data_IF_977316514363
#
_entry.id   IF_977316514363
#
_cell.length_a   1.000
_cell.length_b   1.000
_cell.length_c   1.000
_cell.angle_alpha   90.00
_cell.angle_beta   90.00
_cell.angle_gamma   90.00
#
_symmetry.space_group_name_H-M   'P 1'
#
loop_
_entity.id
_entity.type
_entity.pdbx_description
1 polymer ?
#
# COMPACT_ATOMS: atom_id res chain seq x y z
N UNK A 1 52.80 17.86 63.25
CA UNK A 1 51.71 17.46 63.65
C UNK A 1 50.87 17.97 64.51
N UNK A 2 49.59 17.99 63.83
CA UNK A 2 48.88 16.82 63.05
C UNK A 2 47.60 17.35 62.48
N UNK A 3 47.38 17.27 61.32
CA UNK A 3 45.88 17.13 60.76
C UNK A 3 44.60 17.28 61.31
N UNK A 4 43.63 17.14 61.00
CA UNK A 4 42.56 17.56 59.53
C UNK A 4 41.94 18.24 59.35
N UNK A 5 41.37 18.27 58.06
CA UNK A 5 39.87 18.24 57.28
C UNK A 5 38.69 18.61 58.19
N UNK A 6 37.98 19.31 57.66
CA UNK A 6 37.56 19.83 56.49
C UNK A 6 36.11 18.74 56.04
N UNK A 7 34.78 19.17 56.73
CA UNK A 7 33.63 18.22 56.49
C UNK A 7 32.67 19.61 55.50
N UNK A 8 33.04 18.50 54.39
CA UNK A 8 32.13 19.00 53.26
C UNK A 8 31.23 17.79 52.70
N UNK A 9 29.91 18.26 53.39
CA UNK A 9 28.72 16.94 53.26
C UNK A 9 28.52 17.30 51.82
N UNK A 10 28.95 15.91 50.60
CA UNK A 10 28.45 15.98 49.47
C UNK A 10 27.67 15.19 49.70
N UNK A 11 26.11 15.70 49.66
CA UNK A 11 24.70 14.70 49.22
C UNK A 11 25.11 14.18 47.76
N UNK A 12 25.28 12.81 48.41
CA UNK A 12 25.16 11.48 46.80
C UNK A 12 24.21 11.33 46.15
N UNK A 13 24.23 11.76 44.81
CA UNK A 13 23.35 11.15 43.58
C UNK A 13 22.31 9.94 43.93
N UNK A 14 21.15 10.57 44.99
CA UNK A 14 20.25 9.15 44.42
C UNK A 14 19.77 8.69 43.76
N UNK A 15 19.34 7.84 42.92
CA UNK A 15 18.03 7.58 41.90
C UNK A 15 19.07 7.73 40.04
N UNK A 16 19.89 6.80 39.75
CA UNK A 16 20.47 6.11 38.63
C UNK A 16 19.56 5.32 38.31
N UNK A 17 19.12 4.11 38.37
CA UNK A 17 18.46 3.34 38.04
C UNK A 17 16.76 2.97 37.61
N UNK A 18 16.16 3.93 38.66
CA UNK A 18 14.96 4.06 38.49
C UNK A 18 14.77 4.69 37.51
N UNK A 19 15.50 6.35 37.03
CA UNK A 19 15.44 7.28 36.13
C UNK A 19 15.85 6.44 34.74
N UNK A 20 16.73 5.40 34.61
CA UNK A 20 17.19 4.80 33.82
C UNK A 20 16.34 3.97 33.29
N UNK A 21 15.19 3.50 34.00
CA UNK A 21 14.41 2.47 33.62
C UNK A 21 12.84 3.22 32.97
N UNK A 22 12.84 4.26 34.07
CA UNK A 22 11.44 4.98 33.00
C UNK A 22 11.73 5.87 31.96
N UNK A 23 13.30 6.06 31.82
CA UNK A 23 13.37 7.07 30.29
C UNK A 23 13.56 5.65 29.42
N UNK A 24 13.61 4.17 29.68
CA UNK A 24 13.78 3.71 28.40
C UNK A 24 12.42 2.90 28.11
N UNK A 25 11.48 2.64 28.99
CA UNK A 25 10.54 2.65 29.01
C UNK A 25 9.08 3.76 28.09
N UNK A 26 9.64 4.88 28.28
CA UNK A 26 8.93 6.04 27.78
C UNK A 26 9.78 6.33 26.11
N UNK A 27 10.76 5.67 26.32
CA UNK A 27 10.96 5.36 24.38
C UNK A 27 10.68 4.33 23.77
N UNK A 28 10.76 2.97 24.59
CA UNK A 28 10.11 2.20 23.97
C UNK A 28 8.66 2.56 23.71
N UNK A 29 7.78 3.23 24.39
CA UNK A 29 6.39 3.64 24.40
C UNK A 29 6.10 4.36 22.88
N UNK A 30 7.14 5.77 22.76
CA UNK A 30 7.03 6.62 21.56
C UNK A 30 7.36 5.71 20.58
N UNK A 31 8.27 4.75 20.05
CA UNK A 31 8.65 3.87 19.18
C UNK A 31 7.51 3.04 18.72
N UNK A 32 6.81 2.50 19.51
CA UNK A 32 5.36 1.47 19.60
C UNK A 32 4.45 2.68 19.16
N UNK A 33 4.44 3.92 19.61
CA UNK A 33 3.19 4.82 19.43
C UNK A 33 3.39 5.16 17.49
N UNK A 34 4.51 5.54 17.37
CA UNK A 34 4.97 5.92 16.35
C UNK A 34 4.93 4.71 14.97
N UNK A 35 5.62 3.64 15.35
CA UNK A 35 5.61 2.55 14.63
C UNK A 35 3.82 2.49 14.15
N UNK A 36 2.63 2.72 15.25
CA UNK A 36 1.73 2.31 14.67
C UNK A 36 1.07 3.40 13.46
N UNK A 37 1.23 4.53 14.17
CA UNK A 37 0.81 5.75 13.07
C UNK A 37 1.55 5.73 11.70
N UNK A 38 2.62 5.16 11.58
CA UNK A 38 3.25 4.66 10.11
C UNK A 38 2.19 3.47 9.64
N UNK A 39 2.17 2.20 10.58
CA UNK A 39 1.11 1.43 9.69
C UNK A 39 -0.40 1.89 9.14
N UNK A 40 -0.69 2.86 9.70
CA UNK A 40 -1.84 3.77 9.82
C UNK A 40 -1.95 4.52 8.46
N UNK A 41 -0.70 5.29 8.28
CA UNK A 41 -0.28 5.76 6.93
C UNK A 41 -0.88 5.02 5.72
N UNK A 42 -0.17 4.33 5.40
CA UNK A 42 -0.62 3.21 4.31
C UNK A 42 -1.64 2.42 4.15
N UNK A 43 -2.86 2.89 5.06
CA UNK A 43 -3.96 2.20 5.24
C UNK A 43 -4.88 3.49 4.92
N UNK A 44 -4.37 4.85 4.87
CA UNK A 44 -4.85 6.17 4.34
C UNK A 44 -4.53 6.12 2.85
N UNK A 45 -3.06 6.00 3.04
CA UNK A 45 -2.98 6.39 0.96
C UNK A 45 -3.88 5.55 0.00
N UNK A 46 -3.96 4.09 0.70
CA UNK A 46 -4.55 3.14 0.13
C UNK A 46 -5.93 4.08 -0.52
N UNK A 47 -6.46 4.11 0.85
CA UNK A 47 -8.16 4.69 0.97
C UNK A 47 -8.70 5.75 -0.08
N UNK A 48 -7.20 6.35 0.09
CA UNK A 48 -7.57 8.16 -0.64
C UNK A 48 -7.24 7.53 -2.12
N UNK A 49 -6.28 7.28 -2.28
CA UNK A 49 -5.89 6.54 -3.81
C UNK A 49 -7.35 5.93 -4.36
N UNK A 50 -8.34 4.78 -3.67
CA UNK A 50 -9.60 4.49 -3.73
C UNK A 50 -10.47 5.44 -4.02
N UNK A 51 -10.63 6.10 -3.50
CA UNK A 51 -11.85 7.26 -3.40
C UNK A 51 -11.57 8.43 -4.85
N UNK A 52 -10.02 8.32 -5.16
CA UNK A 52 -9.58 9.39 -6.24
C UNK A 52 -10.19 8.33 -7.73
N UNK A 53 -9.85 7.04 -7.60
CA UNK A 53 -10.36 6.72 -8.68
C UNK A 53 -11.65 5.93 -8.93
N UNK A 54 -12.55 5.71 -8.09
CA UNK A 54 -13.79 5.63 -7.79
C UNK A 54 -14.64 7.27 -8.76
N UNK A 55 -14.07 8.47 -7.96
CA UNK A 55 -14.45 9.50 -8.50
C UNK A 55 -14.20 9.71 -10.24
N UNK A 56 -13.20 9.35 -10.91
CA UNK A 56 -12.88 9.22 -12.07
C UNK A 56 -13.45 8.31 -12.73
N UNK A 57 -13.52 7.28 -11.96
CA UNK A 57 -14.94 5.90 -12.61
C UNK A 57 -16.11 6.71 -12.88
N UNK A 58 -16.70 7.20 -11.70
CA UNK A 58 -17.82 7.99 -11.76
C UNK A 58 -18.03 9.45 -13.17
N UNK A 59 -17.05 9.95 -13.00
CA UNK A 59 -16.81 10.74 -13.88
C UNK A 59 -16.68 10.42 -15.34
N UNK A 60 -16.51 9.20 -15.37
CA UNK A 60 -16.52 8.32 -16.92
C UNK A 60 -17.59 7.81 -16.86
N UNK A 61 -18.00 7.26 -15.97
CA UNK A 61 -19.86 6.99 -15.83
C UNK A 61 -20.73 7.97 -16.75
N UNK A 62 -20.82 9.05 -15.50
CA UNK A 62 -21.45 10.26 -16.02
C UNK A 62 -21.73 10.67 -17.79
N UNK A 63 -20.34 10.81 -18.12
CA UNK A 63 -19.80 11.18 -19.64
C UNK A 63 -20.75 10.20 -20.88
N UNK A 64 -20.47 8.62 -20.05
CA UNK A 64 -21.47 7.58 -21.02
C UNK A 64 -22.41 7.99 -20.95
N UNK A 65 -23.22 8.18 -20.15
CA UNK A 65 -24.47 8.17 -19.62
C UNK A 65 -25.25 9.41 -20.39
N UNK A 66 -24.79 10.59 -20.50
CA UNK A 66 -25.11 11.90 -20.84
C UNK A 66 -24.96 11.64 -22.49
N UNK A 67 -24.32 10.59 -23.27
CA UNK A 67 -24.45 10.31 -24.22
C UNK A 67 -25.13 9.24 -25.01
N UNK A 68 -25.28 8.17 -23.86
CA UNK A 68 -26.50 7.49 -24.52
C UNK A 68 -27.93 7.92 -24.20
N UNK A 69 -27.96 9.40 -23.59
CA UNK A 69 -29.49 9.03 -23.38
C UNK A 69 -29.30 10.16 -24.22
N UNK A 70 -28.75 11.13 -25.00
CA UNK A 70 -28.62 11.99 -25.74
C UNK A 70 -28.33 10.96 -27.30
N UNK A 71 -28.50 10.16 -27.53
CA UNK A 71 -28.63 8.97 -28.88
C UNK A 71 -30.03 9.00 -29.58
N UNK A 72 -29.80 9.24 -30.54
CA UNK A 72 -31.29 8.61 -31.39
C UNK A 72 -31.90 7.46 -30.80
N UNK A 73 -32.13 6.88 -30.74
CA UNK A 73 -33.80 6.04 -30.69
C UNK A 73 -33.77 4.96 -31.72
N UNK A 74 -33.47 5.40 -32.77
CA UNK A 74 -33.34 4.75 -34.21
C UNK A 74 -31.98 4.75 -34.17
N UNK A 75 -31.38 3.30 -33.74
CA UNK A 75 -30.17 3.09 -33.88
C UNK A 75 -29.31 2.21 -34.72
N UNK A 76 -29.58 2.80 -35.90
CA UNK A 76 -29.27 2.53 -37.46
C UNK A 76 -27.57 2.86 -37.63
N UNK A 77 -27.30 1.78 -38.11
CA UNK A 77 -26.00 1.34 -38.67
C UNK A 77 -25.04 2.68 -38.37
N UNK A 78 -25.17 3.44 -38.59
CA UNK A 78 -24.53 4.69 -38.29
C UNK A 78 -24.21 5.61 -37.02
N UNK A 79 -24.72 5.23 -36.47
CA UNK A 79 -24.66 5.79 -35.13
C UNK A 79 -23.56 4.95 -33.76
N UNK A 80 -23.69 3.94 -33.86
CA UNK A 80 -23.57 2.90 -33.29
C UNK A 80 -21.53 3.03 -32.94
N UNK A 81 -20.92 3.19 -34.49
CA UNK A 81 -19.28 3.68 -34.49
C UNK A 81 -19.10 5.16 -33.99
N UNK A 82 -19.93 5.76 -33.90
CA UNK A 82 -19.64 7.33 -33.15
C UNK A 82 -20.14 6.91 -31.93
N UNK A 83 -20.32 6.72 -31.26
CA UNK A 83 -20.84 5.93 -29.67
C UNK A 83 -19.71 5.25 -29.45
N UNK A 84 -19.45 4.10 -29.99
CA UNK A 84 -18.80 3.10 -29.45
C UNK A 84 -17.05 4.40 -29.54
N UNK A 85 -16.42 4.51 -30.59
CA UNK A 85 -15.61 6.18 -30.37
C UNK A 85 -15.70 6.95 -29.19
N UNK A 86 -16.40 7.38 -28.89
CA UNK A 86 -16.82 8.28 -27.44
C UNK A 86 -16.82 7.53 -26.26
N UNK A 87 -17.41 6.20 -26.52
CA UNK A 87 -17.11 5.86 -24.99
C UNK A 87 -15.44 5.27 -24.63
N UNK A 88 -15.07 4.99 -25.40
CA UNK A 88 -13.13 4.64 -26.10
C UNK A 88 -12.85 5.92 -25.36
N UNK A 89 -13.22 7.17 -26.19
CA UNK A 89 -12.52 8.57 -25.48
C UNK A 89 -12.79 8.61 -24.06
N UNK A 90 -13.81 8.62 -23.47
CA UNK A 90 -13.93 8.47 -22.42
C UNK A 90 -13.43 7.48 -20.87
N UNK A 91 -13.14 6.52 -21.46
CA UNK A 91 -12.14 5.34 -20.83
C UNK A 91 -11.08 5.70 -20.71
N UNK A 92 -10.14 6.61 -21.95
CA UNK A 92 -8.98 6.85 -22.17
C UNK A 92 -8.73 8.00 -21.56
N UNK A 93 -10.07 8.65 -21.37
CA UNK A 93 -9.51 9.81 -20.27
C UNK A 93 -9.62 9.59 -18.70
N UNK A 94 -10.29 8.42 -18.34
CA UNK A 94 -10.08 7.70 -17.27
C UNK A 94 -8.59 7.55 -17.03
N UNK A 95 -8.27 6.87 -17.84
CA UNK A 95 -6.55 6.50 -18.04
C UNK A 95 -5.83 7.24 -17.95
N UNK A 96 -5.80 8.37 -18.24
CA UNK A 96 -4.71 9.34 -18.44
C UNK A 96 -4.76 10.04 -17.32
N UNK A 97 -5.93 9.95 -16.39
CA UNK A 97 -5.82 10.31 -15.02
C UNK A 97 -5.82 9.87 -14.05
N UNK A 98 -5.94 8.41 -14.05
CA UNK A 98 -6.35 7.25 -12.71
C UNK A 98 -4.53 7.00 -12.97
N UNK A 99 -3.66 6.79 -14.39
CA UNK A 99 -2.62 6.38 -14.43
C UNK A 99 -1.62 7.60 -13.17
N UNK A 100 -1.34 8.69 -13.66
CA UNK A 100 -0.62 9.50 -12.79
C UNK A 100 -1.22 9.75 -11.35
N UNK A 101 -2.69 9.84 -11.31
CA UNK A 101 -3.06 9.59 -9.68
C UNK A 101 -2.27 8.25 -9.02
N UNK A 102 -2.24 6.94 -9.53
CA UNK A 102 -1.42 6.06 -8.97
C UNK A 102 -0.17 5.84 -8.79
N UNK A 103 0.54 6.80 -9.81
CA UNK A 103 2.22 6.81 -9.50
C UNK A 103 2.48 8.00 -8.98
N UNK A 104 1.55 9.11 -8.19
CA UNK A 104 2.06 9.92 -7.72
C UNK A 104 1.31 9.07 -5.78
N UNK A 105 0.62 8.39 -5.70
CA UNK A 105 0.22 7.42 -4.36
C UNK A 105 1.61 6.12 -4.16
N UNK A 106 2.19 5.87 -5.27
CA UNK A 106 3.10 4.83 -5.70
C UNK A 106 3.95 5.72 -4.75
N UNK A 107 4.62 7.60 -5.00
CA UNK A 107 5.74 7.54 -4.37
C UNK A 107 5.43 8.09 -2.74
N UNK A 108 4.32 8.54 -2.86
CA UNK A 108 3.80 8.31 -1.02
C UNK A 108 3.48 7.34 -0.45
N UNK A 109 3.34 6.32 -0.58
CA UNK A 109 3.76 4.60 -0.59
C UNK A 109 4.83 4.30 -0.42
N UNK A 110 5.97 4.37 -1.15
CA UNK A 110 7.36 4.65 -0.94
C UNK A 110 7.33 5.37 -0.22
N UNK A 111 7.58 6.57 0.07
CA UNK A 111 8.01 7.41 1.70
C UNK A 111 7.34 6.57 2.65
N UNK A 112 6.17 6.41 2.95
CA UNK A 112 5.49 5.81 3.82
C UNK A 112 6.49 4.48 4.30
N UNK A 113 6.88 3.50 3.72
CA UNK A 113 7.97 2.72 3.73
C UNK A 113 8.88 2.80 4.47
N UNK A 114 9.79 3.69 4.14
CA UNK A 114 10.72 4.38 4.57
C UNK A 114 11.01 5.03 5.59
N UNK A 115 9.75 5.63 6.23
CA UNK A 115 9.38 6.26 7.43
C UNK A 115 8.61 4.85 8.42
N UNK A 116 8.59 4.05 7.79
CA UNK A 116 8.04 3.36 8.80
C UNK A 116 9.30 2.28 9.59
N UNK A 117 10.43 2.69 8.92
CA UNK A 117 11.25 1.96 9.59
C UNK A 117 12.10 3.51 10.39
N UNK A 118 12.77 4.71 9.44
CA UNK A 118 13.36 5.86 10.24
C UNK A 118 12.49 6.28 11.57
N UNK A 119 11.15 6.85 11.24
CA UNK A 119 10.11 7.82 12.19
C UNK A 119 10.51 6.79 13.65
N UNK A 120 9.89 5.60 13.95
CA UNK A 120 9.89 4.58 14.79
C UNK A 120 11.00 4.47 15.56
N UNK A 121 12.58 4.65 14.84
CA UNK A 121 13.43 4.15 15.27
C UNK A 121 14.07 5.31 15.53
N UNK A 122 13.56 6.80 15.05
CA UNK A 122 14.38 8.30 15.62
C UNK A 122 13.12 8.43 16.77
N UNK A 123 11.68 8.50 17.46
CA UNK A 123 11.15 8.00 18.07
C UNK A 123 11.49 7.36 19.69
N UNK A 124 12.24 6.16 18.92
CA UNK A 124 12.93 5.50 20.26
C UNK A 124 14.33 6.39 20.21
N UNK A 125 14.74 7.26 20.13
CA UNK A 125 16.24 8.14 20.10
C UNK A 125 17.35 7.50 19.27
N UNK A 126 17.05 6.62 18.19
CA UNK A 126 18.40 6.68 17.93
C UNK A 126 18.54 6.90 16.32
N UNK A 127 19.39 8.32 15.96
CA UNK A 127 19.09 8.70 14.71
C UNK A 127 19.76 8.07 13.95
N UNK A 128 19.31 7.09 13.06
CA UNK A 128 19.86 6.55 11.72
C UNK A 128 20.08 7.02 10.41
N UNK A 129 19.02 8.00 9.92
CA UNK A 129 18.48 8.40 8.60
C UNK A 129 19.65 9.55 8.02
N UNK A 130 19.54 10.28 8.87
CA UNK A 130 21.02 11.22 8.46
C UNK A 130 22.36 10.18 7.62
N UNK A 131 22.51 9.25 8.22
CA UNK A 131 23.85 8.87 7.78
C UNK A 131 23.28 6.90 7.17
N UNK A 132 22.25 7.28 6.54
CA UNK A 132 22.46 6.05 5.38
C UNK A 132 21.90 6.76 4.28
N UNK A 133 22.39 6.10 2.72
CA UNK A 133 22.37 6.90 1.89
C UNK A 133 20.75 6.60 1.29
N UNK A 134 20.33 8.14 0.08
CA UNK A 134 19.25 7.43 -0.31
C UNK A 134 18.47 6.26 -1.19
N UNK A 135 17.39 5.80 -1.36
CA UNK A 135 17.26 4.12 -1.80
C UNK A 135 17.23 5.42 -3.57
N UNK A 136 17.59 3.63 -4.16
CA UNK A 136 17.35 4.02 -5.41
C UNK A 136 16.20 4.17 -6.06
N UNK A 137 15.86 5.01 -6.73
CA UNK A 137 14.28 5.32 -6.93
C UNK A 137 14.00 4.45 -8.37
N UNK A 138 15.14 3.80 -9.16
CA UNK A 138 14.97 3.48 -10.53
C UNK A 138 13.68 2.12 -10.16
N UNK A 139 14.06 1.38 -9.17
CA UNK A 139 12.64 0.59 -9.19
C UNK A 139 11.60 0.86 -8.56
N UNK A 140 11.13 1.95 -8.23
CA UNK A 140 9.86 2.35 -7.11
C UNK A 140 9.32 3.26 -9.37
N UNK A 141 10.04 4.19 -10.20
CA UNK A 141 9.98 4.05 -11.69
C UNK A 141 9.25 2.95 -12.55
N UNK A 142 10.12 2.12 -12.39
CA UNK A 142 9.20 0.42 -13.03
C UNK A 142 7.72 0.38 -12.37
N UNK A 143 8.45 0.31 -11.20
CA UNK A 143 6.75 -0.09 -10.23
C UNK A 143 5.12 0.90 -10.53
N UNK A 144 5.74 2.17 -11.00
CA UNK A 144 4.94 3.23 -11.40
C UNK A 144 4.06 2.97 -12.77
N UNK A 145 5.60 2.82 -13.37
CA UNK A 145 4.74 2.20 -15.03
C UNK A 145 4.14 1.16 -14.98
N UNK A 146 4.95 -0.24 -14.51
CA UNK A 146 3.49 -0.91 -14.23
C UNK A 146 2.44 -0.89 -13.93
N UNK A 147 1.88 0.06 -12.79
CA UNK A 147 0.77 0.52 -12.30
C UNK A 147 0.12 1.56 -13.15
N UNK A 148 0.56 1.95 -14.36
CA UNK A 148 0.13 3.14 -15.25
C UNK A 148 -0.85 2.05 -16.00
N UNK A 149 0.28 1.46 -16.53
CA UNK A 149 -0.49 0.01 -17.40
C UNK A 149 -1.76 -0.90 -17.43
N UNK A 150 -1.54 -1.09 -15.84
CA UNK A 150 -3.09 -1.64 -15.03
C UNK A 150 -3.95 -0.72 -15.40
N UNK A 151 -3.81 1.01 -14.88
CA UNK A 151 -4.90 1.93 -15.33
C UNK A 151 -5.18 1.76 -16.36
N UNK A 152 -4.80 1.81 -17.43
CA UNK A 152 -5.05 1.10 -18.91
C UNK A 152 -5.91 0.75 -19.36
N UNK A 153 -5.23 -1.01 -18.67
CA UNK A 153 -5.97 -2.08 -19.09
C UNK A 153 -7.21 -1.97 -18.36
N UNK A 154 -7.63 -1.39 -17.20
CA UNK A 154 -8.80 -1.27 -16.62
C UNK A 154 -9.77 -0.60 -17.85
N UNK A 155 -9.25 0.70 -18.03
CA UNK A 155 -10.20 1.22 -19.01
C UNK A 155 -10.30 0.73 -20.52
N UNK A 156 -9.33 0.54 -21.01
CA UNK A 156 -9.30 -0.72 -22.27
C UNK A 156 -10.51 -1.80 -21.92
N UNK A 157 -10.47 -2.47 -20.70
CA UNK A 157 -11.42 -3.30 -20.40
C UNK A 157 -12.66 -3.05 -20.57
N UNK A 158 -13.22 -2.10 -19.42
CA UNK A 158 -14.53 -1.23 -19.75
C UNK A 158 -14.96 -1.05 -20.67
N UNK A 159 -14.33 -0.29 -21.42
CA UNK A 159 -14.69 0.54 -22.57
C UNK A 159 -15.20 -0.81 -23.94
N UNK A 160 -14.13 -1.95 -24.05
CA UNK A 160 -14.93 -3.13 -24.79
C UNK A 160 -16.32 -3.63 -24.26
N UNK A 161 -16.38 -4.16 -22.66
CA UNK A 161 -17.06 -4.79 -22.50
C UNK A 161 -18.81 -3.80 -22.63
N UNK A 162 -18.75 -2.27 -22.58
CA UNK A 162 -19.68 -1.69 -22.77
C UNK A 162 -20.15 -1.53 -24.01
N UNK A 163 -19.12 -1.41 -24.68
CA UNK A 163 -19.38 -1.49 -26.46
C UNK A 163 -19.80 -2.75 -27.35
N UNK A 164 -19.73 -4.10 -26.21
CA UNK A 164 -20.20 -5.18 -26.63
C UNK A 164 -21.86 -5.06 -26.51
N UNK A 165 -21.95 -4.43 -24.88
CA UNK A 165 -23.61 -4.10 -24.63
C UNK A 165 -24.47 -3.39 -25.76
N UNK A 166 -23.66 -2.30 -26.27
CA UNK A 166 -24.05 -1.51 -27.36
C UNK A 166 -24.22 -2.47 -28.69
N UNK A 167 -23.30 -2.89 -29.04
CA UNK A 167 -23.51 -4.08 -30.03
C UNK A 167 -24.60 -4.96 -30.20
N UNK A 168 -25.24 -5.67 -28.90
CA UNK A 168 -26.32 -6.03 -28.38
C UNK A 168 -27.77 -5.67 -28.55
N UNK A 169 -27.91 -4.97 -28.84
CA UNK A 169 -28.67 -3.29 -28.68
C UNK A 169 -28.86 -3.21 -30.19
N UNK A 170 -27.70 -2.53 -31.01
CA UNK A 170 -27.59 -2.55 -32.65
C UNK A 170 -28.63 -3.65 -33.09
N UNK A 171 -28.11 -4.74 -32.67
CA UNK A 171 -28.31 -6.14 -33.51
C UNK A 171 -30.01 -6.74 -32.99
N UNK A 172 -30.47 -6.18 -32.11
CA UNK A 172 -31.84 -6.36 -31.51
C UNK A 172 -31.86 -7.55 -30.28
N UNK A 173 -30.76 -7.82 -30.39
CA UNK A 173 -30.64 -9.16 -28.68
C UNK A 173 -30.50 -8.46 -28.18
N UNK A 174 -31.06 -7.03 -27.02
CA UNK A 174 -30.75 -7.11 -26.07
C UNK A 174 -31.17 -5.14 -25.71
N UNK A 175 -32.18 -5.25 -25.11
CA UNK A 175 -33.18 -3.61 -24.53
C UNK A 175 -32.01 -2.41 -24.44
N UNK A 176 -32.44 -1.46 -24.67
CA UNK A 176 -31.62 -0.23 -23.98
C UNK A 176 -31.41 0.61 -22.74
N UNK A 177 -32.35 -0.05 -22.19
CA UNK A 177 -32.61 -0.42 -20.95
C UNK A 177 -32.26 -0.98 -19.89
N UNK A 178 -32.05 -2.19 -20.49
CA UNK A 178 -31.08 -3.44 -19.95
C UNK A 178 -29.29 -3.16 -20.56
N UNK A 179 -28.96 -2.52 -21.61
CA UNK A 179 -27.82 -2.47 -21.66
C UNK A 179 -27.37 -1.31 -20.47
N UNK A 180 -28.12 0.37 -20.29
CA UNK A 180 -27.74 0.63 -19.56
C UNK A 180 -27.31 0.33 -17.90
N UNK A 181 -28.37 -0.99 -17.94
CA UNK A 181 -28.32 -1.46 -16.24
C UNK A 181 -26.79 -1.90 -16.21
N UNK A 182 -26.56 -2.83 -17.36
CA UNK A 182 -25.12 -3.41 -17.27
C UNK A 182 -24.13 -3.09 -17.52
N UNK A 183 -24.12 -1.44 -17.84
CA UNK A 183 -23.05 -0.42 -18.19
C UNK A 183 -22.21 -0.08 -17.08
N UNK A 184 -23.61 0.34 -15.92
CA UNK A 184 -23.68 0.90 -14.67
C UNK A 184 -22.71 -0.56 -13.50
N UNK A 185 -23.51 -1.72 -14.28
CA UNK A 185 -22.75 -3.01 -13.38
C UNK A 185 -21.25 -2.98 -13.47
N UNK A 186 -20.52 -2.93 -14.87
CA UNK A 186 -19.42 -2.81 -15.36
C UNK A 186 -18.82 -2.11 -14.53
N UNK A 187 -19.22 -0.69 -14.61
CA UNK A 187 -18.12 0.32 -13.60
C UNK A 187 -18.33 0.21 -12.40
N UNK A 188 -19.60 0.39 -11.80
CA UNK A 188 -19.33 0.06 -10.38
C UNK A 188 -19.20 -0.80 -9.47
N UNK A 189 -19.75 -2.00 -10.32
CA UNK A 189 -19.11 -3.12 -9.46
C UNK A 189 -18.01 -3.62 -10.33
N UNK A 190 -17.54 -3.96 -11.66
CA UNK A 190 -16.59 -4.53 -12.22
C UNK A 190 -15.09 -3.75 -12.03
N UNK A 191 -15.23 -2.21 -12.30
CA UNK A 191 -14.15 -1.46 -12.56
C UNK A 191 -13.81 -0.83 -11.31
N UNK A 192 -14.65 -0.60 -10.58
CA UNK A 192 -14.48 -0.16 -8.51
C UNK A 192 -13.64 -1.54 -7.81
N UNK A 193 -14.28 -2.83 -8.10
CA UNK A 193 -13.75 -4.15 -7.65
C UNK A 193 -12.15 -4.32 -8.17
N UNK A 194 -12.19 -4.13 -9.65
CA UNK A 194 -10.50 -4.38 -10.41
C UNK A 194 -9.30 -3.49 -9.68
N UNK A 195 -9.76 -2.16 -9.80
CA UNK A 195 -9.48 -0.57 -9.34
C UNK A 195 -8.76 -1.02 -7.84
N UNK A 196 -9.75 -1.68 -7.26
CA UNK A 196 -9.50 -1.69 -5.28
C UNK A 196 -8.26 -2.91 -5.31
N UNK A 197 -8.99 -4.22 -6.06
CA UNK A 197 -7.63 -5.39 -6.04
C UNK A 197 -6.14 -4.78 -6.13
N UNK A 198 -5.96 -4.26 -7.52
CA UNK A 198 -4.91 -3.14 -8.01
C UNK A 198 -4.38 -2.66 -7.03
N UNK A 199 -4.59 -1.58 -6.68
CA UNK A 199 -4.32 -0.21 -5.63
C UNK A 199 -3.38 -0.95 -4.43
N UNK A 200 -4.38 -2.40 -3.63
CA UNK A 200 -4.57 -2.85 -2.38
C UNK A 200 -2.81 -3.44 -2.95
N UNK A 201 -2.63 -4.43 -3.99
CA UNK A 201 -1.79 -5.38 -4.20
C UNK A 201 -0.39 -4.01 -4.75
N UNK A 202 -0.39 -3.38 -5.45
CA UNK A 202 0.55 -3.10 -5.93
C UNK A 202 0.83 -2.00 -4.88
N UNK A 203 0.18 -0.75 -4.21
CA UNK A 203 0.40 0.31 -3.31
C UNK A 203 1.38 -0.34 -2.35
N UNK A 204 0.38 -1.09 -2.28
CA UNK A 204 0.95 -2.54 -0.88
C UNK A 204 2.57 -3.18 -1.04
N UNK A 205 2.37 -3.09 -2.70
CA UNK A 205 4.19 -3.97 -2.97
C UNK A 205 5.12 -3.03 -2.98
N UNK A 206 4.51 -1.71 -3.10
CA UNK A 206 5.78 -0.34 -3.32
C UNK A 206 5.94 -0.13 -1.96
N UNK A 207 4.71 0.02 -1.12
CA UNK A 207 5.45 -0.06 0.45
C UNK A 207 5.86 -0.75 1.14
N UNK A 208 6.17 -2.00 1.03
CA UNK A 208 6.70 -3.45 1.43
C UNK A 208 7.84 -3.13 0.95
N UNK A 209 8.28 -2.85 -0.23
CA UNK A 209 9.54 -3.13 -1.33
C UNK A 209 10.49 -2.24 -0.61
N UNK A 210 10.26 -0.46 -0.72
CA UNK A 210 10.61 0.39 0.27
C UNK A 210 10.81 0.03 1.60
N UNK A 211 10.33 -0.32 2.54
CA UNK A 211 10.50 -0.91 3.89
C UNK A 211 11.66 -1.83 3.61
N UNK A 212 12.01 -3.22 3.17
CA UNK A 212 12.33 -3.61 2.81
C UNK A 212 13.76 -3.19 2.54
N UNK A 213 14.03 -2.57 2.01
CA UNK A 213 15.37 -1.83 0.97
C UNK A 213 16.07 -0.92 2.19
N UNK A 214 15.03 -0.41 2.96
CA UNK A 214 15.04 0.95 4.22
C UNK A 214 15.56 -0.46 4.82
N UNK A 215 15.16 -1.11 5.68
CA UNK A 215 15.58 -1.81 6.89
C UNK A 215 16.83 -2.78 6.33
N UNK A 216 16.84 -3.31 4.91
CA UNK A 216 18.56 -3.61 4.61
C UNK A 216 19.66 -3.01 4.77
N UNK A 217 19.91 -1.85 4.44
CA UNK A 217 20.10 -0.31 4.36
C UNK A 217 20.33 -0.45 6.12
N UNK A 218 19.78 -0.18 7.26
CA UNK A 218 19.69 -0.27 8.68
C UNK A 218 20.31 -1.09 9.10
N UNK A 219 20.59 -2.39 8.60
CA UNK A 219 20.98 -3.43 9.10
C UNK A 219 22.72 -3.15 9.65
N UNK A 220 23.37 -2.17 8.57
CA UNK A 220 24.71 -1.77 8.45
C UNK A 220 24.88 -1.10 10.30
N UNK A 221 23.69 -0.25 10.98
CA UNK A 221 24.13 0.20 12.00
C UNK A 221 23.20 0.00 13.06
N UNK A 222 22.48 -0.79 13.17
CA UNK A 222 21.28 -1.57 13.80
C UNK A 222 21.90 -3.14 13.63
N UNK A 223 23.08 -3.67 14.50
CA UNK A 223 23.32 -5.39 14.28
C UNK A 223 22.08 -5.44 14.95
N UNK A 224 21.59 -6.90 14.89
CA UNK A 224 20.62 -6.95 15.41
C UNK A 224 18.78 -7.07 15.28
N UNK A 225 19.11 -5.78 13.90
CA UNK A 225 17.51 -5.64 13.09
C UNK A 225 17.10 -6.70 13.04
N UNK A 226 16.07 -7.35 12.93
CA UNK A 226 15.33 -8.14 12.31
C UNK A 226 14.00 -7.50 11.35
N UNK A 227 12.69 -8.44 10.80
CA UNK A 227 11.70 -8.11 10.58
C UNK A 227 10.97 -8.81 11.29
N UNK A 228 9.75 -8.42 11.68
CA UNK A 228 8.39 -9.49 11.97
C UNK A 228 7.06 -9.13 10.64
N UNK A 229 6.63 -10.59 10.82
CA UNK A 229 5.64 -10.69 9.96
C UNK A 229 4.17 -10.08 11.01
N UNK A 230 3.41 -9.17 10.57
CA UNK A 230 2.39 -8.45 11.01
C UNK A 230 1.27 -8.93 9.84
N UNK A 231 0.40 -9.78 10.73
CA UNK A 231 -0.90 -10.33 9.77
C UNK A 231 -2.29 -9.11 9.58
N UNK A 232 -2.48 -9.02 8.69
CA UNK A 232 -3.55 -8.36 8.30
C UNK A 232 -4.41 -8.14 9.62
N UNK A 233 -5.23 -7.24 9.37
CA UNK A 233 -6.39 -6.97 10.59
C UNK A 233 -7.88 -7.14 9.31
N UNK A 234 -7.76 -7.99 8.31
CA UNK A 234 -8.76 -8.25 7.65
C UNK A 234 -9.77 -9.19 8.08
N UNK A 235 -10.85 -9.04 7.86
CA UNK A 235 -11.78 -10.22 8.84
C UNK A 235 -11.64 -11.62 8.01
N UNK A 236 -11.41 -11.68 6.65
CA UNK A 236 -10.96 -12.94 5.71
C UNK A 236 -10.08 -12.77 5.52
N UNK A 237 -8.97 -12.94 6.87
CA UNK A 237 -7.38 -13.23 6.29
C UNK A 237 -6.86 -14.98 5.59
N UNK A 238 -5.78 -15.06 5.30
CA UNK A 238 -5.65 -16.33 4.79
C UNK A 238 -4.88 -16.61 6.19
N UNK A 239 -5.35 -18.12 6.28
CA UNK A 239 -5.01 -19.08 7.58
C UNK A 239 -3.31 -19.09 7.74
N UNK A 240 -2.93 -19.70 6.26
CA UNK A 240 -1.24 -19.04 6.25
C UNK A 240 -0.59 -17.80 6.78
N UNK A 241 -1.15 -16.88 6.14
CA UNK A 241 -0.76 -15.82 6.75
C UNK A 241 -0.61 -15.00 8.71
N UNK A 242 -1.87 -15.74 8.73
CA UNK A 242 -2.37 -15.55 10.40
C UNK A 242 -1.15 -16.46 11.17
N UNK A 243 -0.90 -17.39 10.76
CA UNK A 243 -0.36 -18.43 11.43
C UNK A 243 1.27 -17.79 11.84
N UNK A 244 1.92 -17.16 10.89
CA UNK A 244 3.18 -16.44 10.45
C UNK A 244 2.88 -15.03 11.58
N UNK A 245 1.82 -14.86 11.78
CA UNK A 245 1.83 -13.33 12.95
C UNK A 245 2.90 -13.53 14.34
N UNK A 246 3.67 -12.38 14.27
CA UNK A 246 4.91 -12.44 14.98
C UNK A 246 6.10 -13.25 14.41
N UNK A 247 5.85 -14.07 13.18
CA UNK A 247 7.31 -14.78 12.99
C UNK A 247 8.06 -13.10 12.61
N UNK A 248 9.38 -13.48 13.58
CA UNK A 248 10.72 -13.05 13.31
C UNK A 248 11.92 -13.83 12.74
N UNK A 249 12.31 -12.75 11.62
CA UNK A 249 13.53 -13.49 10.53
C UNK A 249 14.28 -12.45 10.90
N UNK A 250 15.90 -12.60 10.47
CA UNK A 250 16.81 -11.71 9.88
C UNK A 250 16.09 -10.73 8.38
N UNK A 251 16.44 -9.42 8.69
CA UNK A 251 16.21 -8.75 7.34
C UNK A 251 16.54 -9.06 6.15
N UNK A 252 17.61 -9.87 6.01
CA UNK A 252 17.96 -10.48 4.37
C UNK A 252 17.08 -11.73 4.40
N UNK A 253 16.75 -12.38 5.91
CA UNK A 253 16.21 -14.20 5.22
C UNK A 253 14.50 -13.76 4.62
N UNK A 254 14.32 -15.03 4.00
CA UNK A 254 12.88 -14.86 3.49
C UNK A 254 12.21 -15.44 5.38
N UNK A 255 11.09 -15.15 4.75
CA UNK A 255 9.83 -15.96 5.50
C UNK A 255 9.32 -17.20 4.58
N UNK A 256 8.91 -18.07 5.67
CA UNK A 256 7.96 -19.22 4.67
C UNK A 256 6.81 -19.55 5.24
N UNK A 257 6.03 -19.63 4.38
CA UNK A 257 4.94 -19.33 4.47
C UNK A 257 4.72 -21.63 4.91
N UNK A 258 3.49 -21.11 6.12
CA UNK A 258 2.97 -22.70 6.35
C UNK A 258 2.01 -23.14 5.41
N UNK A 259 2.12 -24.93 5.52
CA UNK A 259 1.63 -25.73 4.39
C UNK A 259 2.12 -25.47 3.13
N UNK A 260 2.48 -24.46 2.26
CA UNK A 260 2.35 -23.95 1.27
C UNK A 260 4.78 -24.10 0.91
N UNK A 261 5.02 -24.06 1.99
CA UNK A 261 6.87 -23.94 1.81
C UNK A 261 7.10 -22.70 0.69
N UNK A 262 6.29 -21.84 0.54
CA UNK A 262 6.37 -20.52 -0.18
C UNK A 262 7.42 -20.08 0.52
N UNK A 263 8.60 -18.89 -0.27
CA UNK A 263 9.83 -18.35 0.41
C UNK A 263 9.25 -16.99 0.02
N UNK A 264 9.12 -16.03 1.32
CA UNK A 264 9.18 -14.82 0.67
C UNK A 264 9.73 -13.38 1.21
N UNK A 265 10.21 -12.57 0.69
CA UNK A 265 11.27 -11.89 1.12
C UNK A 265 10.08 -10.72 2.31
N UNK A 266 9.14 -10.70 1.64
CA UNK A 266 8.30 -9.70 2.46
C UNK A 266 6.99 -9.65 2.04
N UNK A 267 5.59 -9.16 2.45
CA UNK A 267 4.69 -9.24 2.17
C UNK A 267 4.51 -8.59 0.87
N UNK A 268 3.72 -9.48 0.12
CA UNK A 268 3.17 -9.05 -1.22
C UNK A 268 4.58 -8.92 -2.52
N UNK A 269 5.46 -9.90 -1.66
CA UNK A 269 6.57 -10.35 -2.87
C UNK A 269 6.53 -10.27 -4.13
N UNK A 270 6.97 -9.91 -4.86
CA UNK A 270 6.78 -10.00 -6.39
C UNK A 270 7.26 -11.47 -7.05
N UNK A 271 8.12 -11.84 -6.40
CA UNK A 271 8.78 -13.42 -6.75
C UNK A 271 7.55 -14.59 -5.78
N UNK A 272 6.58 -14.31 -5.55
CA UNK A 272 5.72 -15.01 -4.95
C UNK A 272 4.37 -15.48 -5.47
N UNK A 273 3.56 -16.35 -5.76
CA UNK A 273 2.61 -16.46 -6.49
C UNK A 273 1.35 -15.74 -5.90
N UNK A 274 0.84 -15.68 -7.15
CA UNK A 274 -0.31 -14.29 -7.21
C UNK A 274 -1.50 -14.84 -5.71
N UNK A 275 -1.75 -15.94 -5.26
CA UNK A 275 -2.52 -16.38 -4.09
C UNK A 275 -1.60 -16.61 -2.96
N UNK A 276 -0.81 -15.95 -2.63
CA UNK A 276 -0.34 -15.42 -1.85
C UNK A 276 0.15 -13.84 -1.69
N UNK A 277 0.60 -13.23 -2.60
CA UNK A 277 0.34 -12.06 -2.79
C UNK A 277 -0.68 -11.05 -2.81
N UNK A 278 -2.05 -11.29 -3.58
CA UNK A 278 -3.06 -10.41 -4.14
C UNK A 278 -4.20 -9.88 -2.83
N UNK A 279 -4.40 -8.70 -3.35
CA UNK A 279 -5.38 -8.57 -1.75
C UNK A 279 -4.42 -8.61 -0.16
N UNK A 280 -3.66 -9.20 -0.58
CA UNK A 280 -2.76 -9.00 0.65
C UNK A 280 -2.29 -7.75 1.37
N UNK A 281 -2.76 -7.90 3.08
CA UNK A 281 -3.06 -6.90 3.60
C UNK A 281 -1.79 -7.07 4.92
N UNK A 282 -0.92 -7.64 4.81
CA UNK A 282 0.08 -8.23 5.91
C UNK A 282 1.11 -7.02 5.98
N UNK A 283 1.86 -6.89 6.79
CA UNK A 283 3.08 -5.82 6.75
C UNK A 283 4.60 -6.45 7.18
N UNK A 284 5.71 -6.27 7.00
CA UNK A 284 6.89 -6.53 7.80
C UNK A 284 7.23 -5.21 8.43
N UNK A 285 7.21 -5.41 9.76
CA UNK A 285 7.76 -4.59 10.87
C UNK A 285 8.97 -4.67 11.11
N UNK A 286 9.67 -3.55 11.44
CA UNK A 286 11.22 -3.57 11.99
C UNK A 286 10.86 -3.72 13.80
N UNK A 287 11.78 -4.72 14.02
CA UNK A 287 11.70 -5.13 15.11
C UNK A 287 13.06 -5.66 15.78
N UNK A 288 13.79 -5.04 17.00
CA UNK A 288 14.99 -5.40 17.98
C UNK A 288 14.79 -5.76 19.34
N UNK A 289 15.72 -6.99 20.02
CA UNK A 289 15.12 -7.39 21.31
C UNK A 289 15.16 -6.34 22.37
N UNK A 290 16.16 -5.24 22.05
CA UNK A 290 16.58 -3.99 22.80
C UNK A 290 15.02 -3.00 22.86
N UNK A 291 13.90 -3.25 22.21
CA UNK A 291 13.07 -2.46 21.93
C UNK A 291 11.84 -3.03 22.54
N UNK A 292 11.66 -4.78 23.28
CA UNK A 292 11.09 -5.04 23.70
C UNK A 292 11.29 -5.53 25.39
N UNK A 293 12.42 -5.81 26.04
CA UNK A 293 13.25 -5.96 27.11
C UNK A 293 12.93 -4.94 28.11
N UNK A 294 12.65 -3.85 27.29
CA UNK A 294 12.63 -2.27 27.92
C UNK A 294 10.67 -2.49 28.79
N UNK A 295 10.00 -3.24 28.79
CA UNK A 295 8.65 -3.77 29.79
C UNK A 295 8.95 -4.24 30.85
#
# INVERSE_FOLDING_TARGET
>A
MTSDAGCCAGSAPRSTKTDNNMAEDDRTTRFRAERRNQVARRAAIIRDTQAEIFRLLDLAEQQIKTRIANAPTDWETFFLPQLQSQIRAAMSTFASEAGPATAGSASTAWQAGIHLVDKPIAAGGIQIAAYLPAIDTRQLVAMQAFQTSLMSDIGTTLANRINAELGLVAIGSQLQSQAITQIEGHLKTGGRSRATTILRTELGRVYATATQERMSQATKRLPGLQKEWRRSGKVHSRPAHNAMNGQRVGVNERFVIPFSGVHLRYPRDPNAPAAETINCGCESLPWMASWEEAS
#
